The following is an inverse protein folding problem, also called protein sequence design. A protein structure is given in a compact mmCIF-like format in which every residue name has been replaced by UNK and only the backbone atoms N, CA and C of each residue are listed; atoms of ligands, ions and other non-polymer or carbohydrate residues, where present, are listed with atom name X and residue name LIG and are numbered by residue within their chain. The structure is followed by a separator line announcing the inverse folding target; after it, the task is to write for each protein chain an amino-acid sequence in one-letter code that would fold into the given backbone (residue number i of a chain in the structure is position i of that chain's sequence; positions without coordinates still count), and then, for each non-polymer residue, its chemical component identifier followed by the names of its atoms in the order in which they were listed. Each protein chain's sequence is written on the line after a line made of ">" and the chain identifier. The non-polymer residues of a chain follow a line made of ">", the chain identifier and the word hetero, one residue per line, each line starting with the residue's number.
data_IF_126679085627
#
_entry.id   IF_126679085627
#
_cell.length_a   1.000
_cell.length_b   1.000
_cell.length_c   1.000
_cell.angle_alpha   90.00
_cell.angle_beta   90.00
_cell.angle_gamma   90.00
#
_symmetry.space_group_name_H-M   'P 1'
#
loop_
_entity.id
_entity.type
_entity.pdbx_description
1 polymer ?
#
# COMPACT_ATOMS: atom_id res chain seq x y z
N UNK A 1 20.16 7.65 31.21
CA UNK A 1 19.43 8.17 29.68
C UNK A 1 20.64 7.78 28.40
N UNK A 2 19.82 6.82 27.48
CA UNK A 2 20.67 6.38 26.38
C UNK A 2 20.61 7.41 25.28
N UNK A 3 21.61 8.47 24.71
CA UNK A 3 21.13 8.78 23.75
C UNK A 3 20.76 8.20 22.58
N UNK A 4 19.43 8.04 22.65
CA UNK A 4 18.89 7.70 20.85
C UNK A 4 19.69 8.34 19.64
N UNK A 5 20.72 7.05 19.05
CA UNK A 5 21.66 7.49 18.22
C UNK A 5 20.64 7.50 17.18
N UNK A 6 20.66 8.76 16.67
CA UNK A 6 19.96 9.37 15.12
C UNK A 6 20.24 8.75 13.99
N UNK A 7 19.02 8.02 13.95
CA UNK A 7 20.10 7.49 12.37
C UNK A 7 20.14 8.01 11.31
N UNK A 8 19.44 9.48 11.19
CA UNK A 8 20.09 10.18 9.71
C UNK A 8 20.54 11.47 10.66
N UNK A 9 21.73 11.73 9.58
CA UNK A 9 22.99 12.26 9.87
C UNK A 9 22.81 14.33 10.11
N UNK A 10 23.65 15.05 10.67
CA UNK A 10 23.26 16.17 10.31
C UNK A 10 22.91 16.75 8.92
N UNK A 11 23.87 16.27 8.25
CA UNK A 11 23.70 16.56 7.04
C UNK A 11 22.55 16.34 6.28
N UNK A 12 21.72 15.28 6.46
CA UNK A 12 20.45 14.50 5.53
C UNK A 12 19.38 16.00 6.39
N UNK A 13 19.07 16.01 7.84
CA UNK A 13 18.43 16.95 8.96
C UNK A 13 18.67 18.62 8.00
N UNK A 14 19.74 18.89 7.73
CA UNK A 14 19.53 20.21 6.98
C UNK A 14 19.03 19.96 5.25
N UNK A 15 19.64 18.97 5.03
CA UNK A 15 18.79 19.14 3.26
C UNK A 15 17.79 18.74 3.64
N UNK A 16 16.95 18.20 4.07
CA UNK A 16 15.28 18.15 4.33
C UNK A 16 14.80 19.39 5.39
N UNK A 17 15.28 20.43 6.04
CA UNK A 17 15.00 21.65 6.07
C UNK A 17 15.14 22.46 5.01
N UNK A 18 16.37 22.53 3.99
CA UNK A 18 16.62 23.11 3.12
C UNK A 18 15.47 22.82 1.80
N UNK A 19 15.32 21.97 1.29
CA UNK A 19 14.57 21.28 -0.08
C UNK A 19 12.96 20.51 0.48
N UNK A 20 12.48 20.06 1.66
CA UNK A 20 11.60 19.59 1.88
C UNK A 20 11.32 18.45 1.35
N UNK A 21 12.22 17.93 1.26
CA UNK A 21 12.53 16.27 1.39
C UNK A 21 13.73 16.03 1.65
N UNK A 22 13.15 14.65 1.97
CA UNK A 22 14.68 13.30 1.99
C UNK A 22 14.50 11.91 1.41
N UNK A 23 15.92 11.63 0.73
CA UNK A 23 15.58 10.34 0.42
C UNK A 23 16.63 9.27 1.85
N UNK A 24 16.24 8.55 2.11
CA UNK A 24 16.88 7.66 3.25
C UNK A 24 16.60 5.97 2.26
N UNK A 25 17.81 5.97 1.76
CA UNK A 25 18.08 4.59 1.65
C UNK A 25 17.95 3.22 2.28
N UNK A 26 17.56 2.36 2.07
CA UNK A 26 17.38 1.16 2.65
C UNK A 26 16.64 1.01 3.88
N UNK A 27 15.58 2.20 4.29
CA UNK A 27 15.32 1.99 6.06
C UNK A 27 14.17 0.66 6.05
N UNK A 28 13.55 -0.27 5.05
CA UNK A 28 12.80 -0.98 5.00
C UNK A 28 13.83 -2.37 4.31
N UNK A 29 13.66 -3.57 4.94
CA UNK A 29 13.41 -4.91 5.01
C UNK A 29 12.45 -5.24 3.55
N UNK A 30 12.75 -5.62 2.14
CA UNK A 30 11.23 -6.14 1.66
C UNK A 30 10.89 -7.59 1.83
N UNK A 31 11.99 -8.33 2.49
CA UNK A 31 11.20 -9.22 3.55
C UNK A 31 10.86 -9.47 4.91
N UNK A 32 11.90 -8.67 5.43
CA UNK A 32 11.22 -8.79 7.44
C UNK A 32 10.36 -7.82 7.14
N UNK A 33 10.30 -6.50 6.69
CA UNK A 33 9.31 -5.31 7.05
C UNK A 33 8.10 -5.37 6.28
N UNK A 34 7.87 -6.28 5.10
CA UNK A 34 7.04 -5.79 3.74
C UNK A 34 6.39 -7.39 3.36
N UNK A 35 7.16 -8.67 4.17
CA UNK A 35 6.49 -10.11 4.03
C UNK A 35 5.44 -9.71 4.02
N UNK A 36 5.29 -9.79 5.76
CA UNK A 36 3.96 -9.99 6.03
C UNK A 36 2.76 -8.94 5.50
N UNK A 37 2.66 -8.05 4.90
CA UNK A 37 1.93 -6.72 4.38
C UNK A 37 1.48 -8.10 3.03
N UNK A 38 2.87 -8.19 2.25
CA UNK A 38 2.72 -8.84 0.77
C UNK A 38 1.93 -10.36 0.78
N UNK A 39 1.99 -11.07 1.98
CA UNK A 39 1.31 -12.09 2.41
C UNK A 39 -0.05 -11.90 2.11
N UNK A 40 -0.57 -11.00 2.69
CA UNK A 40 -1.42 -10.13 3.59
C UNK A 40 -2.54 -10.19 1.64
N UNK A 41 -1.63 -9.00 1.38
CA UNK A 41 -2.51 -8.72 -0.45
C UNK A 41 -2.81 -9.83 -0.95
N UNK A 42 -1.44 -10.83 -1.04
CA UNK A 42 -1.38 -12.10 -1.94
C UNK A 42 -2.49 -12.75 -1.64
N UNK A 43 -3.27 -13.13 -0.12
CA UNK A 43 -4.11 -13.71 0.43
C UNK A 43 -5.65 -12.77 -0.53
N UNK A 44 -5.43 -11.55 -0.14
CA UNK A 44 -6.57 -10.80 -0.25
C UNK A 44 -6.83 -11.32 -1.86
N UNK A 45 -5.80 -10.95 -3.09
CA UNK A 45 -5.77 -11.25 -4.29
C UNK A 45 -6.59 -12.46 -4.39
N UNK A 46 -5.83 -13.51 -3.91
CA UNK A 46 -6.51 -15.09 -4.06
C UNK A 46 -8.38 -14.93 -3.77
N UNK A 47 -8.35 -14.50 -2.67
CA UNK A 47 -10.14 -14.48 -2.32
C UNK A 47 -10.72 -13.26 -3.57
N UNK A 48 -10.63 -12.45 -3.86
CA UNK A 48 -11.04 -11.67 -4.72
C UNK A 48 -11.19 -13.07 -6.15
N UNK A 49 -9.86 -13.57 -6.76
CA UNK A 49 -9.48 -14.32 -7.63
C UNK A 49 -10.74 -15.30 -8.03
N UNK A 50 -11.28 -16.75 -6.60
CA UNK A 50 -11.84 -17.17 -6.54
C UNK A 50 -13.41 -16.91 -6.53
N UNK A 51 -13.82 -15.28 -5.96
CA UNK A 51 -14.89 -14.74 -6.01
C UNK A 51 -15.22 -14.49 -7.74
N UNK A 52 -14.85 -13.74 -8.14
CA UNK A 52 -14.67 -13.62 -10.00
C UNK A 52 -15.14 -14.41 -10.59
N UNK A 53 -13.87 -15.82 -10.03
CA UNK A 53 -14.10 -17.33 -10.92
C UNK A 53 -15.57 -17.80 -10.79
N UNK A 54 -16.05 -17.96 -9.05
CA UNK A 54 -17.58 -17.74 -9.11
C UNK A 54 -18.43 -17.65 -9.43
N UNK A 55 -18.23 -16.39 -9.63
CA UNK A 55 -19.17 -15.76 -10.48
C UNK A 55 -19.70 -15.40 -12.16
N UNK A 56 -18.50 -16.51 -12.62
CA UNK A 56 -18.24 -16.54 -14.25
C UNK A 56 -17.69 -15.14 -14.93
N UNK A 57 -17.21 -14.12 -13.78
CA UNK A 57 -16.56 -12.93 -13.98
C UNK A 57 -15.45 -13.21 -15.32
N UNK A 58 -14.70 -14.61 -14.82
CA UNK A 58 -13.12 -14.59 -15.40
C UNK A 58 -13.39 -16.64 -15.81
N UNK A 59 -12.54 -16.79 -16.45
CA UNK A 59 -12.49 -18.33 -16.71
C UNK A 59 -11.31 -18.94 -16.22
N UNK A 60 -10.14 -18.26 -15.40
CA UNK A 60 -9.10 -18.52 -14.51
C UNK A 60 -9.01 -17.56 -13.63
N UNK A 61 -8.38 -18.25 -12.45
CA UNK A 61 -7.80 -17.59 -11.24
C UNK A 61 -6.50 -17.25 -11.36
N UNK A 62 -5.64 -17.41 -12.11
CA UNK A 62 -4.50 -17.15 -12.88
C UNK A 62 -3.11 -17.25 -11.38
N UNK A 63 -3.53 -18.41 -10.87
CA UNK A 63 -2.47 -18.45 -9.82
C UNK A 63 -0.97 -19.35 -9.81
N UNK A 64 0.06 -19.14 -10.91
CA UNK A 64 0.46 -19.52 -11.49
C UNK A 64 1.33 -17.97 -11.59
N UNK A 65 0.88 -17.07 -11.59
CA UNK A 65 1.35 -15.54 -11.68
C UNK A 65 1.73 -14.70 -11.02
N UNK A 66 2.92 -14.13 -10.34
CA UNK A 66 3.22 -12.85 -9.62
C UNK A 66 2.14 -12.24 -9.40
N UNK A 67 2.22 -11.40 -7.65
CA UNK A 67 0.78 -10.85 -7.60
C UNK A 67 1.04 -9.56 -8.87
N UNK A 68 1.72 -8.67 -8.95
CA UNK A 68 1.35 -7.93 -9.89
C UNK A 68 0.77 -8.07 -11.40
N UNK A 69 1.32 -9.02 -11.96
CA UNK A 69 1.11 -9.76 -13.16
C UNK A 69 -0.54 -10.47 -12.80
N UNK A 70 -0.67 -11.12 -11.89
CA UNK A 70 -2.15 -11.72 -11.79
C UNK A 70 -3.16 -10.67 -11.47
N UNK A 71 -2.56 -9.61 -10.64
CA UNK A 71 -3.68 -8.23 -10.56
C UNK A 71 -4.17 -7.52 -11.62
N UNK A 72 -2.97 -7.46 -12.81
CA UNK A 72 -3.43 -6.89 -14.17
C UNK A 72 -4.24 -7.96 -14.70
N UNK A 73 -3.94 -9.18 -15.10
CA UNK A 73 -4.41 -10.28 -15.94
C UNK A 73 -5.73 -10.36 -14.95
N UNK A 74 -6.36 -10.30 -13.53
CA UNK A 74 -7.93 -10.30 -13.01
C UNK A 74 -8.54 -8.69 -13.71
N UNK A 75 -7.86 -7.85 -13.23
CA UNK A 75 -8.31 -6.69 -14.13
C UNK A 75 -8.71 -6.88 -15.20
N UNK A 76 -7.91 -7.34 -16.18
CA UNK A 76 -7.99 -7.20 -17.50
C UNK A 76 -9.30 -8.08 -18.31
N UNK A 77 -9.02 -9.58 -17.25
CA UNK A 77 -10.13 -10.71 -17.66
C UNK A 77 -11.78 -10.30 -16.80
N UNK A 78 -11.83 -9.54 -15.73
CA UNK A 78 -13.13 -9.21 -15.30
C UNK A 78 -13.61 -7.82 -16.22
N UNK A 79 -12.96 -6.95 -16.51
CA UNK A 79 -13.25 -5.55 -16.30
C UNK A 79 -13.59 -4.70 -15.78
N UNK A 80 -12.77 -5.19 -14.39
CA UNK A 80 -12.88 -4.42 -13.06
C UNK A 80 -11.92 -3.94 -12.62
N UNK A 81 -11.66 -2.79 -11.90
CA UNK A 81 -10.80 -1.86 -11.24
C UNK A 81 -10.77 -2.61 -9.82
N UNK A 82 -9.48 -3.42 -9.69
CA UNK A 82 -9.34 -4.03 -8.24
C UNK A 82 -8.25 -3.40 -7.09
N UNK A 83 -7.48 -2.42 -7.51
CA UNK A 83 -6.68 -1.32 -6.27
C UNK A 83 -7.18 -1.07 -5.15
N UNK A 84 -8.58 -0.38 -5.44
CA UNK A 84 -9.57 -0.07 -4.14
C UNK A 84 -9.38 -1.04 -3.44
N UNK A 85 -9.58 -2.17 -3.44
CA UNK A 85 -9.95 -3.43 -2.47
C UNK A 85 -9.17 -3.51 -1.50
N UNK A 86 -7.85 -3.20 -1.56
CA UNK A 86 -6.67 -3.24 -0.96
C UNK A 86 -6.47 -2.12 -0.13
N UNK A 87 -6.79 -1.01 -0.20
CA UNK A 87 -6.49 0.33 0.12
C UNK A 87 -7.39 0.41 1.48
N UNK A 88 -6.86 1.04 2.70
CA UNK A 88 -6.61 0.70 3.95
C UNK A 88 -7.84 1.75 4.76
N UNK A 89 -8.47 3.12 3.50
CA UNK A 89 -8.91 4.28 3.59
C UNK A 89 -10.19 3.92 2.74
N UNK A 90 -11.16 4.52 3.27
CA UNK A 90 -12.69 4.33 2.54
C UNK A 90 -12.62 5.64 1.21
N UNK A 91 -12.91 6.05 0.25
CA UNK A 91 -12.77 6.41 -1.10
C UNK A 91 -13.62 7.94 -0.54
N UNK A 92 -12.97 8.95 -1.18
CA UNK A 92 -13.51 10.26 -0.83
C UNK A 92 -14.95 10.76 -0.47
N UNK A 93 -15.80 9.87 -1.75
CA UNK A 93 -17.60 9.49 -2.04
C UNK A 93 -18.05 8.41 -2.00
N UNK A 94 -19.09 9.07 -1.79
CA UNK A 94 -19.49 7.38 -2.03
C UNK A 94 -20.09 6.13 -1.74
N UNK A 95 -19.74 6.98 -0.20
CA UNK A 95 -19.05 5.98 0.64
C UNK A 95 -20.71 4.69 1.20
N UNK A 96 -20.91 3.45 1.15
CA UNK A 96 -21.89 2.98 1.63
C UNK A 96 -21.05 1.87 2.69
N UNK A 97 -22.22 0.86 3.17
CA UNK A 97 -21.62 0.29 4.36
C UNK A 97 -20.98 -1.24 3.95
N UNK A 98 -21.08 -1.16 2.32
CA UNK A 98 -20.39 -2.30 1.68
C UNK A 98 -18.77 -1.96 1.26
N UNK A 99 -18.64 -0.53 1.18
CA UNK A 99 -17.43 -0.09 0.18
C UNK A 99 -16.18 -0.48 1.25
N UNK A 100 -15.34 -1.13 0.00
CA UNK A 100 -14.29 -1.16 0.18
C UNK A 100 -13.41 -0.72 1.78
N UNK A 101 -12.83 -1.47 2.29
CA UNK A 101 -11.33 -1.04 3.37
C UNK A 101 -10.53 -2.48 3.87
N UNK A 102 -9.50 -2.33 3.61
CA UNK A 102 -8.79 -3.09 3.87
C UNK A 102 -8.31 -3.01 5.24
N UNK A 103 -8.40 -3.36 6.69
CA UNK A 103 -7.90 -3.27 7.64
C UNK A 103 -7.24 -4.49 8.17
N UNK A 104 -6.48 -4.61 7.45
CA UNK A 104 -5.27 -6.07 7.77
C UNK A 104 -4.61 -5.56 8.55
N UNK A 105 -4.09 -6.44 9.32
CA UNK A 105 -3.04 -6.38 10.55
C UNK A 105 -1.59 -5.86 9.88
N UNK A 106 -1.27 -6.48 8.72
CA UNK A 106 0.18 -6.28 7.83
C UNK A 106 -0.02 -4.99 8.25
N UNK A 107 -0.95 -4.01 7.39
CA UNK A 107 -0.57 -2.51 7.05
C UNK A 107 -0.41 -2.03 8.46
N UNK A 108 -1.20 -1.99 9.60
CA UNK A 108 -0.91 -1.33 10.77
C UNK A 108 0.37 -2.13 11.40
N UNK A 109 1.58 -3.00 11.16
CA UNK A 109 2.59 -3.27 11.46
C UNK A 109 3.46 -2.90 10.92
N UNK A 110 3.04 -2.43 9.31
CA UNK A 110 4.23 -1.51 8.97
C UNK A 110 3.87 0.08 8.94
N UNK A 111 2.74 0.20 9.52
CA UNK A 111 2.73 2.20 9.97
C UNK A 111 3.33 2.43 11.22
N UNK A 112 3.38 1.03 11.94
CA UNK A 112 4.47 0.67 13.67
C UNK A 112 5.85 0.41 13.56
N UNK A 113 6.16 0.06 11.93
CA UNK A 113 7.45 -0.61 11.67
C UNK A 113 8.60 0.26 12.70
N UNK A 114 9.24 -0.18 13.54
CA UNK A 114 10.51 0.89 14.39
C UNK A 114 11.26 1.38 13.56
N UNK A 115 11.91 0.49 12.88
CA UNK A 115 13.08 1.51 11.46
C UNK A 115 12.33 2.55 10.90
N UNK A 116 10.64 2.48 10.40
CA UNK A 116 9.90 3.89 10.36
C UNK A 116 9.71 4.95 10.94
N UNK A 117 9.39 3.96 12.16
CA UNK A 117 9.48 5.24 13.14
C UNK A 117 10.55 6.22 13.53
N UNK A 118 11.91 5.40 14.00
CA UNK A 118 13.15 5.94 14.07
C UNK A 118 13.40 7.47 12.81
N UNK A 119 13.08 6.68 11.74
CA UNK A 119 13.56 7.71 10.77
C UNK A 119 12.68 9.28 11.32
N UNK A 120 11.24 8.65 11.00
CA UNK A 120 10.04 9.77 11.15
C UNK A 120 10.47 11.20 12.71
N UNK A 121 10.86 9.70 13.73
CA UNK A 121 11.32 10.63 14.86
C UNK A 121 12.30 11.63 14.88
N UNK A 122 13.55 11.08 14.16
CA UNK A 122 14.66 12.13 13.83
C UNK A 122 14.33 13.51 12.86
N UNK A 123 13.21 13.34 12.25
CA UNK A 123 12.80 14.82 11.91
C UNK A 123 11.55 15.58 12.47
N UNK A 124 10.85 15.20 12.85
CA UNK A 124 9.21 15.30 13.57
C UNK A 124 9.47 15.53 14.81
N UNK A 125 9.83 14.27 15.72
CA UNK A 125 10.16 14.43 16.98
C UNK A 125 9.31 13.25 17.79
N UNK A 126 9.09 13.06 19.05
CA UNK A 126 8.98 11.66 19.78
C UNK A 126 7.44 11.42 19.50
N UNK A 127 6.85 12.63 19.63
CA UNK A 127 5.12 12.55 19.22
C UNK A 127 4.55 12.56 18.03
N UNK A 128 4.80 11.29 17.54
CA UNK A 128 4.12 10.67 16.32
C UNK A 128 2.77 10.29 16.26
N UNK A 129 1.83 11.08 15.34
CA UNK A 129 0.57 10.74 14.97
C UNK A 129 0.49 10.40 13.46
N UNK A 130 -0.06 9.27 13.13
CA UNK A 130 -0.82 8.60 12.39
C UNK A 130 -2.07 9.07 12.14
N UNK A 131 -2.67 9.77 10.91
CA UNK A 131 -3.82 10.19 10.46
C UNK A 131 -4.26 9.34 9.52
N UNK A 132 -5.52 8.93 9.27
CA UNK A 132 -5.77 7.83 7.84
C UNK A 132 -6.27 8.83 6.81
N UNK A 133 -5.39 9.72 6.23
CA UNK A 133 -5.27 10.01 5.08
C UNK A 133 -4.02 9.27 3.99
N UNK A 134 -3.86 8.03 4.42
CA UNK A 134 -2.56 7.31 3.96
C UNK A 134 -3.46 6.41 3.04
N UNK A 135 -2.69 6.24 1.80
CA UNK A 135 -3.36 5.34 0.45
C UNK A 135 -2.78 4.74 0.23
N UNK A 136 -2.50 3.38 -0.20
CA UNK A 136 -2.09 2.71 -1.26
C UNK A 136 -2.20 3.39 -2.57
N UNK A 137 -1.08 2.78 -3.10
CA UNK A 137 -1.34 3.53 -4.58
C UNK A 137 -0.45 2.20 -5.66
N UNK A 138 -1.50 1.61 -6.13
CA UNK A 138 -1.14 0.86 -6.77
C UNK A 138 -1.05 1.48 -8.51
N UNK A 139 -0.89 1.27 -9.65
CA UNK A 139 -0.81 1.66 -10.46
C UNK A 139 -0.71 0.62 -11.48
N UNK A 140 -2.01 0.77 -12.58
CA UNK A 140 -2.31 -0.71 -13.55
C UNK A 140 -1.73 0.29 -14.64
N UNK A 141 -1.68 -0.59 -15.88
CA UNK A 141 -1.22 -0.47 -17.24
C UNK A 141 -2.50 0.26 -17.70
N UNK A 142 -2.45 1.12 -18.50
CA UNK A 142 -3.41 2.30 -19.00
C UNK A 142 -4.33 1.31 -19.92
N UNK A 143 -3.95 0.28 -20.15
CA UNK A 143 -4.65 -0.68 -21.05
C UNK A 143 -5.72 -1.48 -20.47
N UNK A 144 -5.50 -1.51 -18.78
CA UNK A 144 -6.56 -2.45 -18.42
C UNK A 144 -7.51 -1.68 -17.25
N UNK A 145 -7.16 -0.15 -17.41
CA UNK A 145 -8.16 0.73 -16.30
C UNK A 145 -9.36 1.07 -17.58
N UNK A 146 -10.80 1.04 -16.92
CA UNK A 146 -11.68 1.16 -17.59
C UNK A 146 -11.81 2.43 -17.80
N UNK A 147 -12.57 3.02 -18.67
CA UNK A 147 -12.89 4.13 -19.74
C UNK A 147 -13.65 4.98 -18.03
N UNK A 148 -13.30 5.72 -17.50
CA UNK A 148 -14.49 6.66 -16.46
C UNK A 148 -13.51 6.48 -14.70
N UNK A 149 -13.03 5.11 -15.11
CA UNK A 149 -12.12 4.67 -13.63
C UNK A 149 -11.41 6.21 -13.49
N UNK A 150 -11.49 6.74 -12.30
CA UNK A 150 -10.40 7.49 -11.65
C UNK A 150 -9.92 6.88 -10.57
N UNK A 151 -8.52 6.28 -10.75
CA UNK A 151 -8.21 5.43 -9.09
C UNK A 151 -7.65 7.03 -9.01
N UNK A 152 -8.28 7.94 -7.95
CA UNK A 152 -7.98 9.17 -7.17
C UNK A 152 -6.82 9.86 -7.28
N UNK A 153 -6.55 9.63 -8.77
CA UNK A 153 -5.04 10.67 -9.45
C UNK A 153 -4.86 10.50 -10.72
N UNK A 154 -6.48 11.05 -11.32
CA UNK A 154 -6.54 11.73 -12.37
C UNK A 154 -7.93 12.71 -12.34
#
# INVERSE_FOLDING_TARGET
>A
MSATRSLLSTAQLEQFADEGYLLVEDVLDPVLDLGELLAEYAERLDSMARGLYAEGAIDDTFDGLPFPQRLVKLCEASGRALPDQFDFSLGQNGIHHDSPIHVGPGVFRLLTNPRLLDVVEAVIGPEIFSNPVQHIRMKLPARVVPDGCTNGLV
#
